data_IF_112570152618
#
_entry.id   IF_112570152618
#
_cell.length_a   1.000
_cell.length_b   1.000
_cell.length_c   1.000
_cell.angle_alpha   90.00
_cell.angle_beta   90.00
_cell.angle_gamma   90.00
#
_symmetry.space_group_name_H-M   'P 1'
#
loop_
_entity.id
_entity.type
_entity.pdbx_description
1 polymer ?
#
# COMPACT_ATOMS: atom_id res chain seq x y z
N UNK A 1 15.62 12.61 4.11
CA UNK A 1 15.11 13.48 4.87
C UNK A 1 14.51 13.64 6.03
N UNK A 2 14.55 14.83 6.85
CA UNK A 2 14.14 14.72 8.00
C UNK A 2 12.93 14.80 8.04
N UNK A 3 11.39 13.85 8.62
CA UNK A 3 10.19 13.90 8.37
C UNK A 3 9.44 15.37 9.33
N UNK A 4 8.53 16.43 9.38
CA UNK A 4 8.39 17.20 9.61
C UNK A 4 7.94 16.50 11.15
N UNK A 5 8.12 17.23 12.46
CA UNK A 5 8.19 17.03 13.54
C UNK A 5 6.78 17.23 14.44
N UNK A 6 5.74 18.14 13.66
CA UNK A 6 4.46 17.55 13.56
C UNK A 6 3.48 17.92 12.31
N UNK A 7 2.23 17.38 12.89
CA UNK A 7 1.49 17.78 11.39
C UNK A 7 0.63 19.36 11.88
N UNK A 8 1.07 20.06 10.68
CA UNK A 8 0.31 21.28 10.80
C UNK A 8 -0.78 21.21 9.49
N UNK A 9 -1.22 22.99 9.87
CA UNK A 9 -2.67 23.01 8.74
C UNK A 9 -1.85 23.59 7.84
N UNK A 10 -2.31 23.01 6.21
CA UNK A 10 -1.62 23.55 4.94
C UNK A 10 -2.21 25.08 4.52
N UNK A 11 -1.27 26.07 4.21
CA UNK A 11 -1.36 27.23 4.31
C UNK A 11 -2.15 27.42 3.04
N UNK A 12 -2.12 26.64 2.13
CA UNK A 12 -2.78 26.51 1.03
C UNK A 12 -4.03 26.26 0.93
N UNK A 13 -4.69 25.04 1.31
CA UNK A 13 -5.96 24.43 1.35
C UNK A 13 -7.04 24.18 2.92
N UNK A 14 -6.17 25.10 3.93
CA UNK A 14 -6.55 25.02 5.35
C UNK A 14 -6.46 23.53 5.97
N UNK A 15 -6.46 22.36 5.35
CA UNK A 15 -6.68 20.91 6.29
C UNK A 15 -5.19 20.55 6.31
N UNK A 16 -5.31 19.66 7.08
CA UNK A 16 -4.20 19.01 7.33
C UNK A 16 -3.21 19.02 6.37
N UNK A 17 -2.06 19.38 6.45
CA UNK A 17 -0.52 19.09 5.59
C UNK A 17 -0.11 17.82 4.74
N UNK A 18 -0.53 17.65 3.91
CA UNK A 18 -0.56 16.27 2.66
C UNK A 18 -2.44 15.85 2.57
N UNK A 19 -3.31 16.20 3.60
CA UNK A 19 -4.48 15.78 2.92
C UNK A 19 -5.12 16.25 1.96
N UNK A 20 -4.64 17.13 1.40
CA UNK A 20 -5.26 17.97 0.17
C UNK A 20 -4.39 17.34 -1.24
N UNK A 21 -3.84 16.17 -0.81
CA UNK A 21 -2.71 15.17 -1.99
C UNK A 21 -3.74 14.60 -3.09
N UNK A 22 -3.52 14.95 -4.73
CA UNK A 22 -2.85 15.29 -5.45
C UNK A 22 -2.78 17.12 -5.64
N UNK A 23 -4.19 17.44 -5.51
CA UNK A 23 -5.05 18.51 -5.73
C UNK A 23 -4.57 19.81 -5.69
N UNK A 24 -4.09 19.81 -4.43
CA UNK A 24 -3.36 21.00 -3.36
C UNK A 24 -2.13 20.92 -3.45
N UNK A 25 -1.47 21.92 -4.43
CA UNK A 25 0.27 22.37 -4.91
C UNK A 25 0.63 21.97 -3.76
N UNK A 26 0.76 22.92 -2.55
CA UNK A 26 1.60 22.81 -1.10
C UNK A 26 1.60 21.04 -0.44
N UNK A 27 0.34 20.61 -0.72
CA UNK A 27 0.58 19.25 0.16
C UNK A 27 0.91 18.16 -1.27
N UNK A 28 1.24 18.23 -2.47
CA UNK A 28 1.33 17.45 -3.82
C UNK A 28 3.26 17.94 -3.24
N UNK A 29 3.71 19.12 -3.04
CA UNK A 29 5.04 19.04 -2.71
C UNK A 29 5.91 18.66 -1.79
N UNK A 30 5.14 18.62 -0.42
CA UNK A 30 4.83 18.18 0.60
C UNK A 30 5.12 16.64 0.88
N UNK A 31 4.23 15.62 -0.54
CA UNK A 31 4.71 14.48 -0.09
C UNK A 31 5.40 13.90 -1.49
N UNK A 32 5.72 14.81 -2.37
CA UNK A 32 6.59 14.18 -3.75
C UNK A 32 7.64 14.74 -3.28
N UNK A 33 8.20 14.93 -2.04
CA UNK A 33 9.35 15.76 -1.66
C UNK A 33 10.32 14.25 -0.92
N UNK A 34 9.69 13.49 -0.99
CA UNK A 34 9.97 12.35 -0.20
C UNK A 34 10.72 11.44 -1.42
N UNK A 35 10.09 11.65 -2.37
CA UNK A 35 10.61 11.08 -3.75
C UNK A 35 11.62 11.59 -4.66
N UNK A 36 11.03 12.34 -4.58
CA UNK A 36 11.94 14.14 -5.68
C UNK A 36 13.49 13.82 -4.78
N UNK A 37 14.19 13.49 -3.67
CA UNK A 37 15.22 13.46 -3.26
C UNK A 37 15.82 12.54 -3.90
N UNK A 38 15.77 11.02 -4.08
CA UNK A 38 16.62 9.90 -4.08
C UNK A 38 16.62 10.11 -5.50
N UNK A 39 15.45 10.81 -6.29
CA UNK A 39 15.58 11.20 -7.67
C UNK A 39 16.40 11.76 -7.88
N UNK A 40 16.45 13.34 -7.44
CA UNK A 40 17.55 14.52 -7.62
C UNK A 40 18.75 13.65 -7.43
N UNK A 41 19.06 12.99 -6.12
CA UNK A 41 20.51 12.01 -6.54
C UNK A 41 20.72 11.37 -7.09
N UNK A 42 19.73 10.62 -7.85
CA UNK A 42 20.34 10.04 -8.98
C UNK A 42 20.53 10.91 -10.11
N UNK A 43 19.93 11.86 -10.81
CA UNK A 43 20.15 12.46 -11.38
C UNK A 43 21.12 13.39 -11.34
N UNK A 44 22.01 13.75 -10.20
CA UNK A 44 22.89 14.12 -10.00
C UNK A 44 23.74 12.99 -10.00
N UNK A 45 23.83 12.05 -9.35
CA UNK A 45 25.12 10.63 -10.16
C UNK A 45 24.81 10.29 -11.42
N UNK A 46 24.19 10.36 -12.35
CA UNK A 46 24.28 10.40 -13.38
C UNK A 46 24.72 12.00 -14.61
N UNK A 47 24.83 12.95 -13.51
CA UNK A 47 24.93 14.67 -14.09
C UNK A 47 24.11 14.63 -15.33
N UNK A 48 22.80 14.62 -15.33
CA UNK A 48 21.49 15.21 -15.82
C UNK A 48 20.91 15.82 -15.21
N UNK A 49 20.42 17.04 -16.28
CA UNK A 49 19.96 18.22 -15.31
C UNK A 49 18.11 18.09 -15.72
N UNK A 50 17.13 18.24 -14.31
CA UNK A 50 16.45 17.85 -14.27
C UNK A 50 15.11 18.95 -15.36
N UNK A 51 14.44 18.00 -15.92
CA UNK A 51 13.34 18.44 -17.27
C UNK A 51 14.09 18.40 -18.52
N UNK A 52 15.44 17.73 -18.74
CA UNK A 52 16.08 17.51 -19.41
C UNK A 52 15.50 16.01 -20.15
N UNK A 53 15.98 16.29 -21.93
CA UNK A 53 15.43 14.85 -22.35
C UNK A 53 16.11 13.87 -21.85
N UNK A 54 17.83 13.86 -21.42
CA UNK A 54 18.02 13.00 -20.55
C UNK A 54 17.35 12.09 -19.27
N UNK A 55 16.77 12.92 -18.87
CA UNK A 55 15.43 12.66 -17.28
C UNK A 55 14.60 11.62 -17.66
N UNK A 56 14.00 11.67 -18.46
CA UNK A 56 12.72 10.91 -19.21
C UNK A 56 13.53 9.36 -19.81
N UNK A 57 15.02 9.44 -20.41
CA UNK A 57 15.77 8.58 -20.44
C UNK A 57 15.78 7.38 -19.49
N UNK A 58 16.43 8.25 -18.32
CA UNK A 58 16.62 7.79 -17.59
C UNK A 58 15.81 7.20 -16.47
N UNK A 59 14.74 8.04 -16.57
CA UNK A 59 12.95 7.13 -16.10
C UNK A 59 12.38 5.76 -16.87
N UNK A 60 13.03 6.00 -18.09
CA UNK A 60 12.81 4.59 -18.67
C UNK A 60 13.48 3.84 -18.46
N UNK A 61 14.90 3.69 -18.58
CA UNK A 61 16.23 2.96 -17.54
C UNK A 61 15.47 2.53 -16.40
N UNK A 62 15.15 3.24 -15.25
CA UNK A 62 14.98 2.65 -14.13
C UNK A 62 13.69 1.61 -14.12
N UNK A 63 12.83 1.96 -15.32
CA UNK A 63 11.32 0.99 -14.81
C UNK A 63 11.52 -0.40 -15.87
N UNK A 64 12.59 -0.50 -17.05
CA UNK A 64 13.12 -1.41 -17.29
C UNK A 64 14.27 -2.16 -16.78
N UNK A 65 14.65 -1.89 -16.21
CA UNK A 65 15.77 -2.55 -14.94
C UNK A 65 15.47 -3.27 -13.98
N UNK A 66 16.06 -4.63 -13.46
CA UNK A 66 15.67 -5.20 -12.50
C UNK A 66 15.41 -4.87 -11.35
N UNK A 67 14.19 -5.01 -10.82
CA UNK A 67 13.22 -4.55 -9.56
C UNK A 67 14.63 -4.99 -8.36
N UNK A 68 14.54 -3.64 -7.50
CA UNK A 68 15.82 -3.55 -6.64
C UNK A 68 16.97 -2.99 -6.88
N UNK A 69 17.18 -2.43 -8.02
CA UNK A 69 18.29 -2.01 -8.57
C UNK A 69 18.68 -0.54 -8.33
N UNK A 70 17.16 0.30 -8.55
CA UNK A 70 17.11 1.37 -8.06
C UNK A 70 16.36 1.42 -6.70
N UNK A 71 16.66 2.59 -5.92
CA UNK A 71 15.55 2.96 -4.66
C UNK A 71 14.05 2.81 -5.35
N UNK A 72 13.02 2.13 -4.67
CA UNK A 72 11.69 2.22 -4.85
C UNK A 72 11.23 3.71 -5.30
N UNK A 73 11.50 4.31 -4.44
CA UNK A 73 11.25 6.43 -4.62
C UNK A 73 11.77 6.42 -5.80
N UNK A 74 12.66 6.01 -5.99
CA UNK A 74 12.83 6.36 -7.85
C UNK A 74 12.32 5.38 -8.80
N UNK A 75 11.70 3.89 -8.89
CA UNK A 75 11.07 3.29 -9.35
C UNK A 75 9.29 4.37 -9.75
N UNK A 76 9.07 5.12 -8.42
CA UNK A 76 7.52 5.36 -8.38
C UNK A 76 7.63 6.38 -9.11
N UNK A 77 8.85 7.32 -8.91
CA UNK A 77 9.18 8.91 -9.64
C UNK A 77 9.25 8.72 -10.86
N UNK A 78 9.89 7.95 -11.53
CA UNK A 78 9.74 7.46 -13.28
C UNK A 78 8.63 7.30 -13.74
N UNK A 79 7.83 6.23 -12.72
CA UNK A 79 6.13 6.06 -13.26
C UNK A 79 5.97 7.93 -13.49
N UNK A 80 5.96 8.20 -12.44
CA UNK A 80 4.83 9.71 -12.47
C UNK A 80 5.72 10.61 -14.02
N UNK A 81 6.91 10.52 -14.00
CA UNK A 81 7.44 11.37 -15.28
C UNK A 81 7.15 10.58 -16.89
N UNK A 82 6.56 9.86 -16.79
CA UNK A 82 6.48 8.71 -18.03
C UNK A 82 4.86 8.43 -18.27
N UNK A 83 4.65 9.22 -19.78
CA UNK A 83 2.84 8.86 -20.04
C UNK A 83 2.73 7.71 -20.52
N UNK A 84 1.90 6.89 -20.01
CA UNK A 84 1.07 5.28 -20.86
C UNK A 84 1.17 5.50 -22.37
N UNK A 85 1.42 4.75 -22.33
CA UNK A 85 1.59 4.22 -24.18
C UNK A 85 0.01 4.07 -24.90
N UNK A 86 -0.67 3.33 -23.70
CA UNK A 86 -1.67 3.19 -24.37
C UNK A 86 -3.29 4.40 -23.99
N UNK A 87 -3.08 4.62 -22.74
CA UNK A 87 -4.19 6.16 -22.60
C UNK A 87 -3.41 7.50 -22.07
N UNK A 88 -2.04 7.80 -22.44
CA UNK A 88 -1.58 9.15 -22.07
C UNK A 88 -1.55 9.29 -21.02
N UNK A 89 -2.48 8.79 -19.86
CA UNK A 89 -2.28 9.35 -18.92
C UNK A 89 -0.72 8.96 -18.25
N UNK A 90 -0.31 9.88 -16.80
CA UNK A 90 0.56 9.08 -16.34
C UNK A 90 0.60 7.52 -15.71
N UNK A 91 1.69 6.76 -16.02
CA UNK A 91 1.95 5.39 -15.64
C UNK A 91 1.20 4.92 -14.23
N UNK A 92 0.22 4.09 -14.70
CA UNK A 92 -0.69 3.42 -13.66
C UNK A 92 -1.26 4.41 -12.94
N UNK A 93 -1.59 5.24 -13.13
CA UNK A 93 -3.08 6.27 -12.86
C UNK A 93 -4.01 6.64 -14.16
N UNK A 94 -3.73 5.58 -15.60
CA UNK A 94 -4.91 5.51 -16.40
C UNK A 94 -6.76 4.98 -15.62
N UNK A 95 -7.16 5.08 -16.91
CA UNK A 95 -8.49 4.45 -16.45
C UNK A 95 -8.38 3.16 -16.04
N UNK A 96 -9.61 2.77 -15.28
CA UNK A 96 -9.14 1.41 -14.12
C UNK A 96 -8.78 0.29 -15.75
N UNK A 97 -9.79 0.14 -16.33
CA UNK A 97 -9.66 -0.87 -18.14
C UNK A 97 -8.44 -0.73 -18.34
N UNK A 98 -7.25 0.53 -18.02
CA UNK A 98 -6.25 0.68 -19.27
C UNK A 98 -5.17 -0.98 -18.38
N UNK A 99 -5.06 -2.00 -19.69
CA UNK A 99 -3.95 -2.85 -19.36
C UNK A 99 -2.73 -2.50 -18.81
N UNK A 100 -2.33 -1.21 -19.77
CA UNK A 100 -0.55 -1.08 -19.56
C UNK A 100 -0.64 -0.43 -18.10
N UNK A 101 -1.40 0.37 -18.28
CA UNK A 101 -1.24 1.19 -16.14
C UNK A 101 -1.75 0.30 -14.90
N UNK A 102 -2.90 -1.01 -15.40
CA UNK A 102 -2.49 -2.16 -14.35
C UNK A 102 -1.10 -2.61 -14.18
N UNK A 103 -0.48 -3.26 -15.28
CA UNK A 103 0.46 -3.97 -15.54
C UNK A 103 1.71 -3.19 -14.44
N UNK A 104 1.74 -1.83 -14.91
CA UNK A 104 2.54 -1.28 -14.15
C UNK A 104 2.62 -0.74 -12.77
N UNK A 105 0.97 -0.39 -12.34
CA UNK A 105 0.40 -0.78 -10.74
C UNK A 105 1.28 -2.00 -10.27
N UNK A 106 0.72 -3.42 -11.05
CA UNK A 106 1.27 -4.19 -10.43
C UNK A 106 2.97 -4.38 -10.55
N UNK A 107 3.46 -4.29 -11.31
CA UNK A 107 5.59 -4.03 -11.56
C UNK A 107 5.89 -3.21 -10.28
N UNK A 108 4.42 -1.88 -10.09
CA UNK A 108 4.81 -0.94 -8.99
C UNK A 108 5.51 -2.29 -7.08
N UNK A 109 4.43 -3.20 -7.05
CA UNK A 109 4.62 -3.88 -5.64
C UNK A 109 5.55 -4.86 -5.78
N UNK A 110 6.02 -5.25 -6.91
CA UNK A 110 6.96 -6.71 -7.27
C UNK A 110 8.16 -6.48 -5.88
N UNK A 111 8.51 -5.13 -6.03
CA UNK A 111 9.55 -4.74 -4.77
C UNK A 111 8.89 -5.65 -3.52
N UNK A 112 7.92 -5.41 -2.76
CA UNK A 112 7.66 -6.07 -1.85
C UNK A 112 7.63 -7.49 -1.74
N UNK A 113 8.01 -8.31 -2.78
CA UNK A 113 8.00 -9.60 -3.24
C UNK A 113 9.12 -10.47 -3.73
N UNK A 114 10.10 -9.55 -4.06
CA UNK A 114 11.19 -9.61 -4.55
C UNK A 114 12.65 -10.18 -3.80
N UNK A 115 12.41 -9.65 -2.33
CA UNK A 115 13.23 -10.75 -1.24
C UNK A 115 13.84 -9.83 -0.97
N UNK A 116 13.69 -8.01 -1.51
CA UNK A 116 14.24 -6.62 -1.01
C UNK A 116 13.33 -6.19 -0.05
N UNK A 117 12.32 -6.74 0.92
CA UNK A 117 11.63 -6.32 2.18
C UNK A 117 12.09 -5.54 3.50
N UNK A 118 13.52 -6.51 3.23
CA UNK A 118 14.19 -5.22 4.22
C UNK A 118 14.71 -4.26 3.92
N UNK A 119 14.38 -3.41 2.98
CA UNK A 119 14.51 -2.27 2.03
C UNK A 119 13.77 -0.99 2.03
N UNK A 120 12.65 -2.03 2.74
CA UNK A 120 11.39 -0.61 2.80
C UNK A 120 10.86 -1.02 4.50
N UNK A 121 10.44 0.21 5.64
CA UNK A 121 10.23 -0.03 7.10
C UNK A 121 8.69 0.09 6.28
N UNK A 122 7.62 -0.67 7.47
CA UNK A 122 6.73 -0.53 7.61
C UNK A 122 5.81 1.07 7.14
N UNK A 123 6.56 1.85 8.08
CA UNK A 123 6.37 3.45 7.65
C UNK A 123 6.29 4.06 6.32
N UNK A 124 7.51 3.20 5.63
CA UNK A 124 7.70 3.68 3.73
C UNK A 124 6.82 3.24 3.06
N UNK A 125 5.99 1.66 3.17
CA UNK A 125 5.23 0.77 2.23
C UNK A 125 3.74 1.38 2.23
N UNK A 126 3.73 1.94 4.12
CA UNK A 126 2.46 2.89 4.27
C UNK A 126 1.92 4.01 3.51
N UNK A 127 3.03 4.98 3.60
CA UNK A 127 3.36 6.23 2.93
C UNK A 127 3.46 5.83 1.49
N UNK A 128 4.19 5.12 1.12
CA UNK A 128 4.24 4.44 -0.70
C UNK A 128 2.32 3.92 -1.33
N UNK A 129 1.72 3.18 -0.36
CA UNK A 129 0.47 3.00 -0.59
C UNK A 129 -0.32 4.10 -0.37
N UNK A 130 -0.35 5.02 0.74
CA UNK A 130 -1.35 5.95 0.58
C UNK A 130 -0.79 6.93 -0.70
N UNK A 131 -0.04 7.05 -1.15
CA UNK A 131 0.26 8.36 -2.31
C UNK A 131 0.01 7.36 -3.89
N UNK A 132 0.37 6.30 -4.03
CA UNK A 132 -0.01 5.57 -5.31
C UNK A 132 -1.84 5.38 -5.04
N UNK A 133 -2.69 5.01 -3.67
CA UNK A 133 -4.11 5.58 -3.79
C UNK A 133 -4.60 6.01 -3.93
N UNK A 134 -4.17 7.44 -3.60
CA UNK A 134 -4.60 8.82 -3.49
C UNK A 134 -4.24 9.70 -4.93
N UNK A 135 -3.65 9.38 -5.66
CA UNK A 135 -2.71 9.55 -6.85
C UNK A 135 -3.71 9.20 -8.37
N UNK A 136 -4.10 8.10 -7.80
CA UNK A 136 -5.03 7.36 -8.85
C UNK A 136 -6.64 7.00 -8.24
N UNK A 137 -7.26 7.95 -7.56
CA UNK A 137 -8.52 7.19 -7.01
C UNK A 137 -9.57 6.75 -7.06
N UNK A 138 -9.71 7.08 -8.83
CA UNK A 138 -10.22 6.14 -9.41
C UNK A 138 -10.25 4.46 -9.92
N UNK A 139 -9.00 4.62 -9.29
CA UNK A 139 -8.45 3.16 -9.37
C UNK A 139 -8.69 2.15 -8.15
N UNK A 140 -9.85 2.94 -7.09
CA UNK A 140 -9.91 2.05 -5.84
C UNK A 140 -11.38 2.65 -5.71
N UNK A 141 -11.72 1.80 -4.33
CA UNK A 141 -13.06 1.82 -3.63
C UNK A 141 -12.68 3.51 -2.79
N UNK A 142 -13.73 4.28 -2.96
CA UNK A 142 -13.93 6.03 -2.61
C UNK A 142 -13.37 5.53 -0.91
N UNK A 143 -14.18 4.52 -0.14
CA UNK A 143 -13.75 4.35 1.69
C UNK A 143 -12.10 4.47 1.57
N UNK A 144 -11.54 3.32 0.72
CA UNK A 144 -10.05 2.94 0.70
C UNK A 144 -9.09 4.20 0.41
N UNK A 145 -9.51 5.18 -0.69
CA UNK A 145 -8.79 6.58 -0.93
C UNK A 145 -8.98 7.31 0.05
N UNK A 146 -10.34 7.70 0.78
CA UNK A 146 -10.44 8.60 1.84
C UNK A 146 -10.10 7.89 2.82
N UNK A 147 -9.53 6.72 3.28
CA UNK A 147 -8.87 6.34 4.60
C UNK A 147 -7.40 7.15 4.68
N UNK A 148 -7.17 6.52 3.22
CA UNK A 148 -5.74 7.36 3.37
C UNK A 148 -5.22 8.86 3.02
N UNK A 149 -6.44 9.62 2.34
CA UNK A 149 -6.31 10.68 2.79
C UNK A 149 -6.52 11.28 4.20
N UNK A 150 -7.18 10.93 5.22
CA UNK A 150 -7.35 10.85 6.52
C UNK A 150 -6.12 10.55 7.06
N UNK A 151 -5.43 9.44 6.68
CA UNK A 151 -3.75 8.78 7.54
C UNK A 151 -2.71 9.82 7.20
N UNK A 152 -2.64 10.38 5.15
CA UNK A 152 -1.56 10.86 4.79
C UNK A 152 -0.72 11.75 5.79
N UNK A 153 -1.50 12.88 6.36
CA UNK A 153 -0.74 13.79 6.99
C UNK A 153 0.17 13.22 8.69
N UNK A 154 -0.13 12.15 9.06
CA UNK A 154 0.40 11.71 10.22
C UNK A 154 1.18 10.41 10.04
N UNK A 155 1.28 9.74 8.32
CA UNK A 155 2.20 8.87 7.66
C UNK A 155 3.51 9.75 7.81
N UNK A 156 3.31 11.52 7.19
CA UNK A 156 4.71 12.07 7.00
C UNK A 156 5.01 12.32 8.15
N UNK A 157 4.08 12.47 9.45
CA UNK A 157 5.12 13.04 10.75
C UNK A 157 5.67 11.61 11.88
N UNK A 158 5.42 10.37 10.75
CA UNK A 158 5.87 8.99 11.63
C UNK A 158 5.31 8.23 12.14
N UNK A 159 3.90 8.25 11.83
CA UNK A 159 3.05 7.80 12.53
C UNK A 159 2.36 6.62 11.96
N UNK A 160 2.31 5.12 12.23
CA UNK A 160 2.40 4.35 11.47
C UNK A 160 0.68 3.15 12.15
N UNK A 161 -0.27 3.24 11.01
CA UNK A 161 -1.48 3.04 11.65
C UNK A 161 -1.40 1.57 11.38
N UNK A 162 -1.86 0.72 12.49
CA UNK A 162 -2.12 -0.77 12.42
C UNK A 162 -3.07 -1.40 11.25
N UNK A 163 -3.06 -2.37 11.15
CA UNK A 163 -3.75 -2.83 9.71
C UNK A 163 -5.41 -2.82 10.50
N UNK A 164 -5.90 -3.16 11.68
CA UNK A 164 -7.54 -2.81 12.32
C UNK A 164 -7.44 -1.64 12.31
N UNK A 165 -6.31 -0.26 12.69
CA UNK A 165 -7.35 0.84 12.75
C UNK A 165 -7.39 1.41 10.81
N UNK A 166 -6.41 1.03 10.00
CA UNK A 166 -7.11 1.12 8.60
C UNK A 166 -8.62 0.53 8.46
N UNK A 167 -8.45 -0.38 8.73
CA UNK A 167 -9.65 -1.12 8.54
C UNK A 167 -11.28 -0.62 9.12
N UNK A 168 -10.96 -0.29 10.38
CA UNK A 168 -12.06 0.89 11.11
C UNK A 168 -12.39 1.84 10.63
N UNK A 169 -11.09 2.30 10.09
CA UNK A 169 -11.63 3.76 9.17
C UNK A 169 -11.94 4.05 7.66
N UNK A 170 -11.46 2.75 6.82
CA UNK A 170 -12.58 1.96 5.77
C UNK A 170 -13.75 2.18 6.14
N UNK A 171 -14.26 1.38 7.13
CA UNK A 171 -15.43 1.03 7.44
C UNK A 171 -16.37 2.18 8.04
N UNK A 172 -15.71 3.35 8.81
CA UNK A 172 -16.18 4.53 9.07
C UNK A 172 -16.56 5.54 7.75
N UNK A 173 -15.50 5.48 7.00
CA UNK A 173 -15.64 6.59 5.77
C UNK A 173 -16.81 5.77 5.04
N UNK A 174 -16.37 3.98 4.78
CA UNK A 174 -17.30 3.80 4.01
C UNK A 174 -19.27 4.35 4.41
N UNK A 175 -19.36 4.59 6.29
CA UNK A 175 -20.65 5.03 6.70
C UNK A 175 -20.88 6.08 7.02
N UNK A 176 -19.96 6.97 5.97
CA UNK A 176 -20.20 8.63 5.69
C UNK A 176 -19.77 9.23 6.81
N UNK A 177 -18.80 8.57 7.62
CA UNK A 177 -18.46 9.87 8.58
C UNK A 177 -16.84 10.31 7.89
N UNK A 178 -16.69 10.75 6.94
CA UNK A 178 -15.49 11.56 6.60
C UNK A 178 -15.43 13.02 6.90
N UNK A 179 -16.11 13.38 7.10
CA UNK A 179 -16.11 14.60 7.61
C UNK A 179 -15.99 15.39 8.79
N UNK A 180 -16.30 14.05 9.83
CA UNK A 180 -16.30 14.09 11.37
C UNK A 180 -14.41 13.75 11.46
N UNK A 181 -14.16 12.74 10.61
CA UNK A 181 -12.63 11.91 10.80
C UNK A 181 -12.04 12.99 10.10
N UNK A 182 -12.58 14.24 9.51
CA UNK A 182 -11.47 14.74 8.62
C UNK A 182 -11.35 16.53 9.62
N UNK A 183 -12.18 16.21 10.77
CA UNK A 183 -11.90 16.89 11.84
C UNK A 183 -11.65 16.61 13.03
N UNK A 184 -10.75 15.38 12.96
CA UNK A 184 -9.62 15.18 13.53
C UNK A 184 -7.89 15.71 13.31
N UNK A 185 -7.93 16.05 14.57
CA UNK A 185 -6.68 17.32 14.36
C UNK A 185 -5.46 15.99 14.69
N UNK A 186 -5.03 14.92 15.85
CA UNK A 186 -4.26 14.43 16.15
C UNK A 186 -4.64 13.11 16.04
N UNK A 187 -3.74 11.99 15.82
CA UNK A 187 -3.33 11.12 15.00
C UNK A 187 -4.33 9.75 16.29
N UNK A 188 -4.00 10.82 17.30
CA UNK A 188 -5.14 9.11 18.72
C UNK A 188 -6.53 9.40 18.10
N UNK A 189 -6.72 10.88 17.69
CA UNK A 189 -8.39 11.07 17.92
C UNK A 189 -8.53 10.43 16.60
N UNK A 190 -8.16 10.41 15.57
CA UNK A 190 -8.32 9.95 14.50
C UNK A 190 -8.64 8.28 14.49
N UNK A 191 -7.52 7.87 15.65
CA UNK A 191 -7.40 5.99 15.59
C UNK A 191 -8.24 5.99 16.63
N UNK A 192 -8.57 6.37 17.66
CA UNK A 192 -9.46 5.82 18.81
C UNK A 192 -10.99 6.08 18.05
N UNK A 193 -11.27 6.86 16.99
CA UNK A 193 -12.35 7.15 16.59
C UNK A 193 -13.43 5.13 17.15
N UNK A 194 -14.75 6.33 17.83
CA UNK A 194 -15.45 4.48 18.14
C UNK A 194 -15.69 3.56 16.99
N UNK A 195 -15.74 2.30 17.52
CA UNK A 195 -16.10 1.27 16.27
C UNK A 195 -17.59 1.48 16.29
N UNK A 196 -17.68 1.44 15.11
CA UNK A 196 -19.11 1.47 14.79
C UNK A 196 -20.37 0.53 15.66
N UNK A 197 -21.84 0.61 15.60
CA UNK A 197 -22.29 0.01 16.91
C UNK A 197 -22.43 -1.56 15.99
N UNK A 198 -22.74 -1.42 15.10
CA UNK A 198 -22.89 -2.78 13.95
C UNK A 198 -21.93 -3.47 14.16
N UNK A 199 -20.39 -3.24 14.39
CA UNK A 199 -19.35 -3.99 14.56
C UNK A 199 -19.24 -4.81 15.83
N UNK A 200 -19.99 -4.23 16.89
CA UNK A 200 -19.59 -4.69 18.15
C UNK A 200 -19.66 -6.50 17.92
N UNK A 201 -19.39 -7.30 18.47
CA UNK A 201 -19.85 -8.68 17.81
C UNK A 201 -20.59 -8.29 19.64
N UNK A 202 -22.12 -8.37 19.86
CA UNK A 202 -22.91 -8.58 20.95
C UNK A 202 -22.42 -9.94 21.42
N UNK A 203 -21.63 -9.96 22.52
CA UNK A 203 -20.83 -10.63 23.14
C UNK A 203 -21.27 -11.63 23.58
N UNK A 204 -22.38 -12.44 22.82
CA UNK A 204 -23.24 -13.38 24.23
C UNK A 204 -22.21 -13.98 25.43
N UNK A 205 -22.86 -13.95 26.30
CA UNK A 205 -22.04 -14.30 27.61
C UNK A 205 -21.36 -15.85 27.02
N UNK A 206 -20.54 -16.14 26.84
CA UNK A 206 -20.24 -17.36 26.50
C UNK A 206 -20.70 -17.94 27.42
N UNK A 207 -21.61 -19.23 27.41
CA UNK A 207 -21.78 -20.16 28.37
C UNK A 207 -20.84 -21.16 28.92
N UNK A 208 -20.17 -21.03 30.03
CA UNK A 208 -19.39 -21.53 30.81
C UNK A 208 -19.20 -23.15 29.71
N UNK A 209 -18.20 -23.44 29.33
CA UNK A 209 -18.06 -24.37 29.17
C UNK A 209 -18.11 -25.39 29.82
N UNK A 210 -19.15 -26.18 30.09
CA UNK A 210 -18.97 -27.27 31.06
C UNK A 210 -18.16 -27.86 30.81
N UNK A 211 -17.23 -28.42 31.74
CA UNK A 211 -16.53 -29.44 31.28
C UNK A 211 -16.91 -30.79 30.53
N UNK A 212 -16.74 -31.22 29.53
CA UNK A 212 -17.72 -32.76 29.30
C UNK A 212 -17.06 -34.06 30.42
N UNK A 213 -17.71 -34.07 31.41
CA UNK A 213 -17.54 -35.27 32.48
C UNK A 213 -17.20 -36.40 31.34
N UNK A 214 -15.99 -37.29 31.54
CA UNK A 214 -15.79 -38.41 30.95
C UNK A 214 -16.80 -39.42 30.99
N UNK A 215 -16.97 -39.55 29.58
CA UNK A 215 -17.98 -41.03 29.33
C UNK A 215 -17.33 -41.41 27.91
N UNK A 216 -16.91 -43.00 28.66
CA UNK A 216 -16.86 -43.77 27.77
C UNK A 216 -15.72 -43.98 26.42
N UNK A 217 -14.65 -44.42 27.03
CA UNK A 217 -13.47 -45.12 25.99
C UNK A 217 -14.29 -46.18 25.24
N UNK A 218 -14.22 -46.37 23.89
CA UNK A 218 -14.08 -47.41 23.00
C UNK A 218 -12.64 -48.18 23.07
N UNK A 219 -12.87 -49.67 23.42
CA UNK A 219 -12.04 -50.68 23.08
C UNK A 219 -11.10 -50.46 21.94
N UNK A 220 -9.99 -50.81 22.24
CA UNK A 220 -8.93 -51.11 21.11
C UNK A 220 -9.13 -52.01 19.80
N UNK A 221 -9.67 -52.14 18.47
CA UNK A 221 -9.17 -52.87 17.51
C UNK A 221 -8.54 -52.15 16.33
N UNK A 222 -7.47 -53.03 16.20
CA UNK A 222 -6.34 -52.73 15.52
C UNK A 222 -6.80 -53.22 14.10
N UNK A 223 -7.03 -52.88 12.91
CA UNK A 223 -7.19 -53.51 11.53
C UNK A 223 -5.99 -52.46 10.90
N UNK A 224 -5.14 -54.06 10.19
CA UNK A 224 -3.74 -53.71 9.78
C UNK A 224 -4.11 -52.92 8.55
N UNK A 225 -3.75 -51.99 7.69
CA UNK A 225 -3.48 -51.60 6.42
C UNK A 225 -2.15 -51.74 5.80
N UNK A 226 -2.50 -52.84 4.81
CA UNK A 226 -1.05 -53.10 4.16
C UNK A 226 -0.75 -51.80 3.28
N UNK A 227 0.38 -52.11 3.50
CA UNK A 227 1.42 -51.05 2.59
C UNK A 227 1.74 -51.51 0.99
N UNK A 228 0.18 -50.44 0.22
CA UNK A 228 1.05 -50.34 -1.02
C UNK A 228 2.03 -49.88 -1.59
N UNK A 229 2.46 -50.44 -2.16
CA UNK A 229 4.07 -49.98 -3.32
C UNK A 229 4.04 -48.83 -3.83
N UNK A 230 4.78 -47.75 -3.64
CA UNK A 230 4.95 -46.58 -4.50
C UNK A 230 5.75 -46.87 -5.85
N UNK A 231 4.87 -46.30 -6.83
CA UNK A 231 5.60 -46.46 -7.87
C UNK A 231 6.56 -45.35 -7.97
N UNK A 232 7.78 -46.01 -8.99
CA UNK A 232 8.93 -45.39 -9.13
C UNK A 232 9.02 -43.85 -9.98
N UNK A 233 9.93 -43.30 -9.86
CA UNK A 233 10.39 -41.92 -10.90
C UNK A 233 10.20 -41.97 -11.85
N UNK A 234 9.56 -41.48 -12.52
CA UNK A 234 8.92 -41.42 -14.12
C UNK A 234 10.23 -40.24 -14.65
N UNK A 235 10.61 -40.73 -15.54
CA UNK A 235 11.26 -40.06 -16.94
C UNK A 235 10.87 -39.00 -17.41
N UNK A 236 11.74 -37.92 -17.60
CA UNK A 236 11.81 -36.43 -18.01
C UNK A 236 11.19 -36.42 -19.17
N UNK A 237 10.00 -36.08 -19.71
CA UNK A 237 9.52 -35.32 -20.74
C UNK A 237 10.36 -34.36 -21.61
N UNK A 238 10.15 -34.70 -22.98
CA UNK A 238 10.76 -34.18 -23.78
C UNK A 238 10.38 -32.62 -24.10
N UNK A 239 10.76 -31.83 -24.52
CA UNK A 239 10.04 -30.67 -25.21
C UNK A 239 9.61 -30.37 -26.95
N UNK A 240 8.66 -30.27 -27.12
CA UNK A 240 8.06 -29.81 -28.40
C UNK A 240 8.87 -28.42 -28.89
N UNK A 241 9.48 -28.22 -29.90
CA UNK A 241 9.75 -26.94 -31.02
C UNK A 241 8.81 -26.39 -31.31
#
# INVERSE_FOLDING_TARGET
MARPAAVSPCPSCGDLAGRGYPACRFCAELVDQYWLLDWQELLAAEQLAEGGAGERELAELVLADEVGRHPWTCTDWAMTLLACSQCGDELATGPADCVRCAMADGLRWSWDHAGHPTAITAGEHALRTARATVRAPHRHRAATVGAWRLLLPFLLVGELPTAGQVRRLRAAVLAGAYAELAGCATYVELTSFPELPWRRPARPARPDHRPRTHLDQPVVAADAVEDAPRPGPGEPAADPV
#
